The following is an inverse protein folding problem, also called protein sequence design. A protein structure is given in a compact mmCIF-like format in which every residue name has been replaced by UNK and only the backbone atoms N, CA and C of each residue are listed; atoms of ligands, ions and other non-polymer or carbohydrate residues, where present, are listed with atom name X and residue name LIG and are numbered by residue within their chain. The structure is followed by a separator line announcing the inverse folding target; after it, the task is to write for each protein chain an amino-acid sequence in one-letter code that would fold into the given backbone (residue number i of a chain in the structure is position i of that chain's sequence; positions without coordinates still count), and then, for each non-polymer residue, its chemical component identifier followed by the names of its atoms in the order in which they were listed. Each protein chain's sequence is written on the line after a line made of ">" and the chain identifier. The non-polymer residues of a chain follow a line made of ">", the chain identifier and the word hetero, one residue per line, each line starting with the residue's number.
data_IF_160664932183
#
_entry.id   IF_160664932183
#
_cell.length_a   1.000
_cell.length_b   1.000
_cell.length_c   1.000
_cell.angle_alpha   90.00
_cell.angle_beta   90.00
_cell.angle_gamma   90.00
#
_symmetry.space_group_name_H-M   'P 1'
#
loop_
_entity.id
_entity.type
_entity.pdbx_description
1 polymer ?
#
# COMPACT_ATOMS: atom_id res chain seq x y z
N UNK A 1 -2.09 7.64 25.27
CA UNK A 1 -1.95 7.93 23.70
C UNK A 1 -1.57 6.57 23.15
N UNK A 2 -2.28 6.19 22.27
CA UNK A 2 -1.64 5.12 21.38
C UNK A 2 -0.23 5.61 20.73
N UNK A 3 0.95 4.92 20.75
CA UNK A 3 1.78 5.68 19.89
C UNK A 3 1.69 5.26 17.98
N UNK A 4 2.30 6.51 17.71
CA UNK A 4 1.94 6.50 16.40
C UNK A 4 2.77 5.74 15.89
N UNK A 5 2.89 4.88 14.68
CA UNK A 5 3.56 4.30 13.84
C UNK A 5 4.84 4.94 12.60
N UNK A 6 5.80 4.42 12.63
CA UNK A 6 6.50 5.50 11.58
C UNK A 6 6.67 3.96 10.40
N UNK A 7 5.54 4.29 9.31
CA UNK A 7 5.69 3.35 8.39
C UNK A 7 6.13 3.89 6.84
N UNK A 8 7.80 3.38 6.87
CA UNK A 8 8.58 3.35 5.31
C UNK A 8 7.58 2.61 3.99
N UNK A 9 7.04 3.46 2.89
CA UNK A 9 6.59 2.95 1.79
C UNK A 9 7.69 2.36 0.86
N UNK A 10 8.28 1.73 0.20
CA UNK A 10 9.31 1.41 -0.92
C UNK A 10 8.55 0.83 -2.01
N UNK A 11 8.58 1.46 -3.17
CA UNK A 11 8.15 1.32 -4.37
C UNK A 11 9.48 0.54 -5.00
N UNK A 12 8.72 -0.65 -5.62
CA UNK A 12 9.65 -1.57 -6.71
C UNK A 12 9.29 -1.42 -7.88
N UNK A 13 10.16 -0.83 -9.05
CA UNK A 13 9.58 -0.71 -10.22
C UNK A 13 10.93 -1.70 -10.61
N UNK A 14 11.00 -2.82 -11.66
CA UNK A 14 11.52 -3.63 -12.51
C UNK A 14 12.71 -3.91 -11.70
N UNK A 15 12.52 -4.37 -9.97
CA UNK A 15 13.34 -5.14 -9.01
C UNK A 15 14.32 -4.05 -8.74
N UNK A 16 13.82 -2.61 -8.76
CA UNK A 16 14.89 -1.65 -7.77
C UNK A 16 14.18 -0.77 -7.57
N UNK A 17 14.59 -0.09 -5.92
CA UNK A 17 13.43 0.92 -4.90
C UNK A 17 13.51 1.83 -6.27
N UNK A 18 12.05 2.97 -5.97
CA UNK A 18 12.24 3.86 -6.79
C UNK A 18 11.44 5.13 -5.65
N UNK A 19 11.26 6.49 -6.40
CA UNK A 19 11.20 7.52 -5.58
C UNK A 19 9.75 8.04 -6.74
N UNK A 20 8.74 7.68 -6.01
CA UNK A 20 8.03 8.39 -6.79
C UNK A 20 7.62 10.02 -6.37
N UNK A 21 7.09 10.73 -7.39
CA UNK A 21 6.37 12.05 -7.51
C UNK A 21 5.41 12.38 -8.16
N UNK A 22 4.02 12.51 -7.54
CA UNK A 22 2.41 12.46 -8.03
C UNK A 22 2.19 11.17 -8.87
N UNK A 23 2.93 10.07 -8.75
CA UNK A 23 2.57 8.55 -9.46
C UNK A 23 3.04 8.58 -10.50
N UNK A 24 3.86 9.66 -10.99
CA UNK A 24 3.76 9.84 -12.49
C UNK A 24 5.99 9.81 -12.79
N UNK A 25 6.42 10.62 -11.79
CA UNK A 25 8.12 10.71 -12.08
C UNK A 25 8.67 9.62 -11.13
N UNK A 26 9.22 8.63 -11.80
CA UNK A 26 10.04 7.36 -10.91
C UNK A 26 11.52 7.85 -11.20
N UNK A 27 12.37 7.82 -10.24
CA UNK A 27 13.91 8.10 -9.87
C UNK A 27 14.21 6.72 -9.17
N UNK A 28 15.36 6.09 -9.68
CA UNK A 28 15.84 5.07 -8.95
C UNK A 28 16.61 5.61 -7.54
N UNK A 29 16.40 4.99 -6.98
CA UNK A 29 17.23 4.94 -5.59
C UNK A 29 17.64 3.87 -4.70
N UNK A 30 18.31 2.83 -5.72
CA UNK A 30 19.01 1.97 -5.43
C UNK A 30 18.54 0.87 -5.46
N UNK A 31 18.84 -0.43 -4.62
CA UNK A 31 18.83 -1.70 -4.40
C UNK A 31 17.68 -2.26 -2.95
N UNK A 32 16.62 -2.48 -2.83
CA UNK A 32 16.10 -2.85 -1.91
C UNK A 32 16.47 -3.76 -0.26
N UNK A 33 17.67 -4.24 -0.65
CA UNK A 33 18.33 -4.92 0.29
C UNK A 33 19.13 -3.43 1.22
N UNK A 34 19.46 -2.57 0.57
CA UNK A 34 20.69 -1.92 0.88
C UNK A 34 19.40 -0.66 1.72
N UNK A 35 18.25 -0.35 1.48
CA UNK A 35 18.00 0.64 2.25
C UNK A 35 16.57 -0.42 3.17
N UNK A 36 16.45 -2.06 3.26
CA UNK A 36 16.10 -2.68 3.93
C UNK A 36 16.68 -2.04 5.48
N UNK A 37 18.43 -2.45 5.28
CA UNK A 37 19.44 -2.86 6.53
C UNK A 37 19.57 -1.31 7.22
N UNK A 38 19.13 -0.22 6.38
CA UNK A 38 18.76 1.29 6.95
C UNK A 38 18.24 1.44 7.84
N UNK A 39 16.59 0.99 7.38
CA UNK A 39 15.73 0.90 7.76
C UNK A 39 15.49 0.23 9.40
N UNK A 40 16.18 -0.84 9.55
CA UNK A 40 16.72 -1.68 10.63
C UNK A 40 16.93 -1.78 11.73
N UNK A 41 18.06 -0.64 11.68
CA UNK A 41 18.67 0.42 12.55
C UNK A 41 18.08 1.49 12.81
N UNK A 42 16.82 1.75 11.78
CA UNK A 42 16.35 3.21 12.64
C UNK A 42 14.91 2.88 13.75
N UNK A 43 14.94 1.25 13.54
CA UNK A 43 13.85 0.66 14.59
C UNK A 43 12.34 1.24 14.16
N UNK A 44 12.22 1.29 12.58
CA UNK A 44 10.88 1.42 12.36
C UNK A 44 9.56 0.82 12.69
N UNK A 45 8.89 0.78 12.67
CA UNK A 45 7.43 -0.32 13.46
C UNK A 45 6.99 -1.42 12.22
N UNK A 46 7.26 -0.53 11.09
CA UNK A 46 6.59 -1.59 9.97
C UNK A 46 7.27 -1.01 8.31
N UNK A 47 7.38 -2.27 7.52
CA UNK A 47 7.72 -2.31 6.39
C UNK A 47 6.68 -2.17 5.30
N UNK A 48 6.59 -1.20 4.10
CA UNK A 48 5.69 -1.24 3.34
C UNK A 48 6.13 -1.90 1.75
N UNK A 49 6.09 -3.08 0.81
CA UNK A 49 6.98 -2.94 -0.43
C UNK A 49 5.95 -3.17 -1.27
N UNK A 50 6.00 -2.52 -2.19
CA UNK A 50 4.85 -2.42 -3.16
C UNK A 50 5.40 -2.66 -4.63
N UNK A 51 4.95 -3.50 -5.09
CA UNK A 51 5.11 -3.78 -6.85
C UNK A 51 4.38 -2.78 -7.67
N UNK A 52 5.29 -1.94 -8.54
CA UNK A 52 4.74 -0.96 -9.20
C UNK A 52 4.78 -1.12 -10.83
N UNK A 53 5.22 -2.04 -11.16
CA UNK A 53 5.66 -2.76 -12.24
C UNK A 53 4.29 -2.50 -13.33
N UNK A 54 4.63 -1.95 -14.53
CA UNK A 54 3.16 -1.88 -15.32
C UNK A 54 2.70 -3.03 -16.25
N UNK A 55 4.10 -3.45 -16.63
CA UNK A 55 3.88 -4.62 -17.82
C UNK A 55 3.96 -6.24 -16.77
N UNK A 56 3.40 -7.01 -17.01
CA UNK A 56 2.82 -8.52 -16.53
C UNK A 56 4.47 -9.39 -17.16
N UNK A 57 5.26 -8.85 -17.15
CA UNK A 57 6.34 -9.91 -16.80
C UNK A 57 6.67 -10.66 -15.70
N UNK A 58 6.47 -11.88 -16.55
CA UNK A 58 6.94 -12.68 -15.72
C UNK A 58 7.80 -12.92 -14.83
N UNK A 59 9.06 -12.76 -15.57
CA UNK A 59 10.54 -12.50 -14.54
C UNK A 59 10.77 -11.64 -13.81
N UNK A 60 9.63 -10.45 -13.75
CA UNK A 60 9.84 -9.21 -12.60
C UNK A 60 8.73 -9.91 -11.72
N UNK A 61 7.67 -10.55 -12.26
CA UNK A 61 6.76 -11.33 -11.04
C UNK A 61 7.85 -12.03 -10.13
N UNK A 62 8.89 -12.97 -10.71
CA UNK A 62 9.68 -13.98 -10.31
C UNK A 62 10.85 -13.26 -9.35
N UNK A 63 11.02 -12.45 -9.83
CA UNK A 63 12.09 -11.32 -9.07
C UNK A 63 11.32 -10.94 -8.14
N UNK A 64 10.15 -10.36 -8.08
CA UNK A 64 9.59 -9.38 -6.64
C UNK A 64 9.57 -10.78 -5.50
N UNK A 65 9.34 -11.80 -5.78
CA UNK A 65 8.56 -12.84 -4.86
C UNK A 65 10.02 -12.81 -4.15
N UNK A 66 11.38 -13.32 -5.18
CA UNK A 66 12.94 -13.44 -4.70
C UNK A 66 13.31 -12.82 -3.56
N UNK A 67 13.03 -11.10 -3.97
CA UNK A 67 13.27 -10.23 -2.80
C UNK A 67 12.42 -10.15 -1.78
N UNK A 68 11.05 -10.23 -1.72
CA UNK A 68 10.47 -10.22 -0.65
C UNK A 68 10.84 -11.87 0.21
N UNK A 69 11.07 -12.75 -0.44
CA UNK A 69 12.01 -13.82 0.62
C UNK A 69 12.64 -14.00 1.11
N UNK A 70 13.60 -12.74 0.79
CA UNK A 70 15.21 -12.72 1.01
C UNK A 70 14.81 -11.27 2.19
N UNK A 71 13.69 -10.39 2.14
CA UNK A 71 13.73 -9.70 2.97
C UNK A 71 12.97 -9.94 4.19
N UNK A 72 12.12 -10.77 3.80
CA UNK A 72 11.24 -11.39 4.95
C UNK A 72 12.62 -12.21 5.86
N UNK A 73 13.65 -13.35 5.62
CA UNK A 73 14.13 -13.69 6.14
C UNK A 73 15.19 -12.83 7.05
N UNK A 74 15.41 -11.33 6.41
CA UNK A 74 16.86 -10.44 7.24
C UNK A 74 16.28 -9.40 8.05
N UNK A 75 14.88 -9.47 8.38
CA UNK A 75 14.23 -8.08 8.57
C UNK A 75 13.34 -8.96 10.07
N UNK A 76 13.18 -8.40 11.21
CA UNK A 76 12.37 -8.84 12.18
C UNK A 76 11.23 -7.88 12.62
N UNK A 77 11.17 -6.90 11.70
CA UNK A 77 10.20 -5.92 11.41
C UNK A 77 8.85 -5.96 10.55
N UNK A 78 7.49 -6.45 10.91
CA UNK A 78 6.66 -6.85 10.21
C UNK A 78 6.81 -6.28 8.96
N UNK A 79 6.26 -6.82 7.53
CA UNK A 79 6.52 -6.66 6.04
C UNK A 79 5.28 -6.92 6.11
N UNK A 80 4.32 -5.82 5.26
CA UNK A 80 3.14 -5.76 4.26
C UNK A 80 3.50 -5.92 2.98
N UNK A 81 2.91 -6.16 2.10
CA UNK A 81 3.67 -6.81 0.49
C UNK A 81 2.12 -6.08 -0.23
N UNK A 82 2.70 -5.62 -1.21
CA UNK A 82 1.05 -4.85 -2.88
C UNK A 82 1.86 -5.32 -4.15
N UNK A 83 0.50 -5.15 -4.76
CA UNK A 83 1.09 -5.09 -6.04
C UNK A 83 0.93 -6.09 -6.98
N UNK A 84 0.18 -6.13 -8.39
CA UNK A 84 0.38 -7.21 -8.75
C UNK A 84 -0.62 -8.79 -8.47
N UNK A 85 -1.18 -8.37 -7.46
CA UNK A 85 -2.28 -9.24 -6.64
C UNK A 85 -3.14 -9.13 -7.76
N UNK A 86 -3.96 -10.51 -8.10
CA UNK A 86 -5.22 -10.25 -8.76
C UNK A 86 -6.51 -11.29 -8.22
N UNK A 87 -5.56 -12.30 -7.37
CA UNK A 87 -6.58 -13.53 -6.89
C UNK A 87 -6.19 -14.12 -5.77
N UNK A 88 -6.75 -14.75 -5.07
CA UNK A 88 -6.39 -15.12 -3.83
C UNK A 88 -5.11 -16.21 -3.60
N UNK A 89 -4.58 -16.85 -4.68
CA UNK A 89 -3.34 -17.77 -5.24
C UNK A 89 -2.13 -17.01 -4.78
N UNK A 90 -2.35 -15.57 -4.91
CA UNK A 90 -1.05 -14.53 -4.96
C UNK A 90 -0.78 -14.09 -4.08
N UNK A 91 -2.13 -13.61 -2.90
CA UNK A 91 -1.77 -13.66 -1.49
C UNK A 91 -1.32 -14.74 -0.82
N UNK A 92 -1.60 -15.85 -1.18
CA UNK A 92 -1.31 -17.19 -0.70
C UNK A 92 0.34 -17.27 -0.66
N UNK A 93 0.93 -17.05 -1.86
CA UNK A 93 2.45 -17.01 -2.32
C UNK A 93 2.98 -15.88 -1.71
N UNK A 94 2.49 -14.93 -1.47
CA UNK A 94 3.32 -13.35 -0.96
C UNK A 94 3.20 -13.87 0.42
N UNK A 95 2.14 -14.05 1.42
CA UNK A 95 2.55 -14.95 2.70
C UNK A 95 3.19 -15.92 2.81
N UNK A 96 3.12 -17.14 2.30
CA UNK A 96 4.31 -17.85 2.18
C UNK A 96 5.75 -17.60 1.71
N UNK A 97 5.96 -16.27 1.05
CA UNK A 97 7.22 -16.06 0.80
C UNK A 97 7.76 -15.21 2.18
N UNK A 98 7.03 -14.82 3.27
CA UNK A 98 7.00 -14.00 4.56
C UNK A 98 6.72 -13.10 4.34
N UNK A 99 5.39 -12.29 4.07
CA UNK A 99 4.83 -10.95 4.26
C UNK A 99 4.24 -11.46 5.33
N UNK A 100 3.75 -10.29 6.17
CA UNK A 100 2.43 -10.40 7.57
C UNK A 100 1.48 -9.77 6.88
N UNK A 101 1.59 -8.89 5.97
CA UNK A 101 -0.04 -8.34 5.52
C UNK A 101 0.50 -8.18 3.34
N UNK A 102 -0.88 -8.51 3.89
CA UNK A 102 -1.09 -8.30 2.16
C UNK A 102 -1.84 -6.72 1.96
N UNK A 103 -1.20 -6.07 0.79
CA UNK A 103 -2.64 -4.86 0.62
C UNK A 103 -2.64 -4.45 -1.12
N UNK A 104 -4.06 -4.35 -0.97
CA UNK A 104 -4.69 -4.46 -2.45
C UNK A 104 -5.23 -2.78 -2.68
N UNK A 105 -5.21 -2.25 -3.73
CA UNK A 105 -5.41 -1.38 -4.54
C UNK A 105 -6.49 -1.60 -5.62
N UNK A 106 -6.24 -1.99 -6.74
CA UNK A 106 -6.77 -2.27 -8.33
C UNK A 106 -7.64 -3.40 -8.06
N UNK A 107 -7.00 -4.43 -7.55
CA UNK A 107 -7.97 -5.50 -7.44
C UNK A 107 -9.05 -6.10 -6.48
N UNK A 108 -8.36 -5.02 -5.65
CA UNK A 108 -9.80 -5.00 -4.64
C UNK A 108 -10.97 -4.31 -5.21
N UNK A 109 -10.86 -3.05 -5.96
CA UNK A 109 -12.00 -2.51 -6.60
C UNK A 109 -12.86 -2.75 -7.13
N UNK A 110 -11.82 -3.95 -8.39
CA UNK A 110 -12.59 -4.25 -9.68
C UNK A 110 -13.51 -5.68 -9.20
N UNK A 111 -12.78 -6.21 -7.70
CA UNK A 111 -14.00 -7.09 -7.80
C UNK A 111 -13.41 -7.41 -5.86
N UNK A 112 -14.80 -6.24 -5.14
CA UNK A 112 -14.97 -6.52 -4.05
C UNK A 112 -14.84 -7.89 -2.59
N UNK A 113 -15.50 -8.76 -3.78
CA UNK A 113 -15.13 -9.79 -2.89
C UNK A 113 -14.05 -10.72 -2.86
N UNK A 114 -13.16 -10.01 -3.20
CA UNK A 114 -11.58 -10.66 -2.81
C UNK A 114 -11.11 -10.04 -1.75
N UNK A 115 -11.40 -9.16 -0.94
CA UNK A 115 -11.65 -8.67 0.27
C UNK A 115 -12.18 -9.75 1.54
N UNK A 116 -13.29 -10.01 1.15
CA UNK A 116 -13.80 -10.57 2.07
C UNK A 116 -13.67 -12.33 2.02
N UNK A 117 -13.48 -12.85 0.68
CA UNK A 117 -12.63 -14.21 0.84
C UNK A 117 -11.08 -14.40 1.38
N UNK A 118 -10.54 -13.10 1.00
CA UNK A 118 -9.30 -13.07 1.68
C UNK A 118 -9.23 -13.09 3.23
N UNK A 119 -10.23 -12.19 3.81
CA UNK A 119 -10.05 -11.76 5.05
C UNK A 119 -10.74 -13.27 5.62
N UNK A 120 -11.31 -14.19 5.56
CA UNK A 120 -11.88 -15.29 5.38
C UNK A 120 -10.55 -16.77 5.68
N UNK A 121 -10.11 -16.40 4.61
CA UNK A 121 -8.90 -17.21 4.34
C UNK A 121 -7.71 -17.00 5.24
N UNK A 122 -7.72 -15.79 5.25
CA UNK A 122 -6.33 -15.27 5.94
C UNK A 122 -5.84 -14.52 7.20
N UNK A 123 -7.37 -14.32 7.63
CA UNK A 123 -7.81 -13.24 8.75
C UNK A 123 -7.54 -11.80 8.06
N UNK A 124 -8.75 -11.18 8.82
CA UNK A 124 -8.70 -9.67 8.42
C UNK A 124 -7.46 -8.90 8.89
N UNK A 125 -6.60 -9.05 9.82
CA UNK A 125 -5.74 -8.46 10.43
C UNK A 125 -4.16 -8.33 9.22
N UNK A 126 -4.56 -9.75 8.48
CA UNK A 126 -3.56 -9.72 6.78
C UNK A 126 -3.60 -8.87 5.92
N UNK A 127 -5.41 -8.03 6.03
CA UNK A 127 -5.64 -7.50 4.40
C UNK A 127 -5.59 -5.99 5.09
N UNK A 128 -4.69 -5.03 4.07
CA UNK A 128 -4.42 -3.71 3.80
C UNK A 128 -5.52 -3.68 2.80
N UNK A 129 -6.29 -2.50 2.90
CA UNK A 129 -6.90 -2.02 1.62
C UNK A 129 -6.13 -0.43 1.16
N UNK A 130 -5.73 -0.38 0.30
CA UNK A 130 -4.41 0.74 -0.12
C UNK A 130 -5.70 1.46 -0.87
N UNK A 131 -5.70 2.25 -0.62
CA UNK A 131 -7.07 3.70 -1.58
C UNK A 131 -6.45 4.97 -1.58
N UNK A 132 -5.97 5.24 -3.02
CA UNK A 132 -5.28 6.63 -3.90
C UNK A 132 -6.21 7.37 -4.29
N UNK A 133 -6.03 8.41 -3.11
CA UNK A 133 -6.72 9.86 -3.39
C UNK A 133 -6.39 10.91 -4.37
N UNK A 134 -7.16 11.41 -5.05
CA UNK A 134 -6.68 12.86 -5.53
C UNK A 134 -7.91 13.61 -5.25
N UNK A 135 -8.19 15.15 -4.88
CA UNK A 135 -9.10 16.06 -4.69
C UNK A 135 -9.20 16.82 -6.28
N UNK A 136 -10.80 16.31 -6.46
CA UNK A 136 -11.46 17.20 -7.54
C UNK A 136 -12.54 17.45 -7.12
N UNK A 137 -12.76 19.11 -7.64
CA UNK A 137 -13.69 20.19 -7.33
C UNK A 137 -13.82 19.75 -6.17
N UNK A 138 -13.47 19.75 -5.09
CA UNK A 138 -13.52 20.01 -3.56
C UNK A 138 -13.66 18.22 -2.80
N UNK A 139 -13.70 17.47 -3.94
CA UNK A 139 -14.07 15.88 -3.49
C UNK A 139 -12.76 15.06 -3.45
N UNK A 140 -13.05 14.27 -2.35
CA UNK A 140 -11.81 13.53 -2.90
C UNK A 140 -12.16 12.05 -3.35
N UNK A 141 -11.29 11.75 -4.65
CA UNK A 141 -11.97 10.96 -5.34
C UNK A 141 -10.87 9.70 -5.53
N UNK A 142 -11.53 8.48 -5.48
CA UNK A 142 -10.52 6.94 -5.37
C UNK A 142 -9.91 6.92 -6.96
N UNK A 143 -9.18 6.68 -7.17
CA UNK A 143 -8.06 6.50 -8.52
C UNK A 143 -7.24 4.87 -8.05
N UNK A 144 -7.48 4.20 -9.13
CA UNK A 144 -6.49 2.72 -9.31
C UNK A 144 -5.98 3.32 -10.66
N UNK A 145 -5.13 1.74 -10.92
CA UNK A 145 -4.07 1.39 -11.50
C UNK A 145 -2.95 2.43 -11.70
N UNK A 146 -2.24 2.38 -10.27
CA UNK A 146 -1.24 3.49 -9.72
C UNK A 146 -2.16 4.88 -9.96
N UNK A 147 -2.84 5.29 -9.51
CA UNK A 147 -3.51 6.54 -9.87
C UNK A 147 -3.75 7.04 -11.23
N UNK A 148 -3.75 6.30 -12.22
CA UNK A 148 -4.01 6.83 -13.57
C UNK A 148 -5.55 6.95 -13.67
N UNK A 149 -6.65 6.23 -13.26
CA UNK A 149 -8.02 5.53 -13.50
C UNK A 149 -8.88 6.61 -12.53
N UNK A 150 -9.57 7.30 -12.50
CA UNK A 150 -10.03 8.05 -12.11
C UNK A 150 -11.91 7.03 -11.49
N UNK A 151 -11.90 6.20 -10.64
CA UNK A 151 -13.45 5.82 -10.30
C UNK A 151 -14.64 6.24 -10.23
N UNK A 152 -14.44 7.74 -10.14
CA UNK A 152 -15.65 8.74 -9.66
C UNK A 152 -16.37 8.22 -8.20
N UNK A 153 -15.44 6.92 -7.55
CA UNK A 153 -16.17 6.87 -5.81
C UNK A 153 -15.70 7.93 -4.54
N UNK A 154 -16.28 8.23 -4.43
CA UNK A 154 -16.56 9.11 -2.79
C UNK A 154 -15.11 8.60 -2.00
N UNK A 155 -14.21 9.00 -1.42
CA UNK A 155 -13.27 8.23 -0.37
C UNK A 155 -14.17 7.77 0.71
N UNK A 156 -15.45 8.65 0.97
CA UNK A 156 -15.93 8.11 2.01
C UNK A 156 -16.79 6.44 1.56
N UNK A 157 -17.54 6.50 0.87
CA UNK A 157 -18.39 5.46 -0.12
C UNK A 157 -17.34 4.41 -0.18
N UNK A 158 -15.83 4.31 -1.01
CA UNK A 158 -15.11 3.60 -0.84
C UNK A 158 -14.31 2.88 0.45
N UNK A 159 -14.70 3.63 1.48
CA UNK A 159 -13.55 3.25 2.81
C UNK A 159 -15.14 2.57 3.41
N UNK A 160 -16.31 2.76 3.36
CA UNK A 160 -17.41 2.12 4.04
C UNK A 160 -16.95 0.89 3.59
N UNK A 161 -17.34 0.69 2.38
CA UNK A 161 -17.82 -0.45 1.86
C UNK A 161 -16.39 -1.77 1.78
N UNK A 162 -15.18 -1.28 1.81
CA UNK A 162 -13.86 -1.80 2.10
C UNK A 162 -13.61 -2.37 3.73
N UNK A 163 -14.00 -1.49 5.00
CA UNK A 163 -14.77 -2.16 5.92
C UNK A 163 -15.88 -2.66 6.25
N UNK A 164 -16.87 -3.07 5.42
CA UNK A 164 -17.59 -3.91 5.07
C UNK A 164 -17.24 -5.51 4.80
N UNK A 165 -16.82 -5.12 3.68
CA UNK A 165 -16.17 -6.25 2.88
C UNK A 165 -14.95 -7.13 4.02
N UNK A 166 -14.54 -6.59 5.41
CA UNK A 166 -13.63 -7.13 6.02
C UNK A 166 -12.38 -6.72 6.21
N UNK A 167 -11.86 -5.14 5.44
CA UNK A 167 -10.78 -4.75 5.12
C UNK A 167 -10.06 -4.92 7.01
N UNK A 168 -8.88 -5.65 7.36
CA UNK A 168 -8.60 -4.94 8.91
C UNK A 168 -7.39 -4.31 8.65
N UNK A 169 -7.32 -2.96 8.17
CA UNK A 169 -6.38 -1.97 7.95
C UNK A 169 -6.51 -1.12 6.74
N UNK A 170 -6.53 -0.06 6.47
CA UNK A 170 -6.83 0.92 5.72
C UNK A 170 -5.07 1.85 5.32
N UNK A 171 -5.04 1.92 4.29
CA UNK A 171 -3.94 2.77 4.01
C UNK A 171 -4.04 3.84 2.53
N UNK A 172 -4.42 4.97 3.12
CA UNK A 172 -4.68 6.09 2.26
C UNK A 172 -3.46 6.93 1.87
N UNK A 173 -3.42 6.65 0.48
CA UNK A 173 -2.33 7.37 0.24
C UNK A 173 -2.71 9.14 -1.09
N UNK A 174 -2.36 10.31 -0.32
CA UNK A 174 -2.42 11.40 -0.86
C UNK A 174 -1.87 11.83 -2.43
N UNK A 175 -2.30 11.46 -3.21
CA UNK A 175 -1.22 11.24 -4.60
C UNK A 175 -1.05 12.31 -5.03
N UNK A 176 -1.79 13.58 -4.88
CA UNK A 176 -1.94 15.20 -5.09
C UNK A 176 -0.27 15.87 -3.79
N UNK A 177 -0.36 14.77 -3.23
CA UNK A 177 1.06 15.58 -1.96
C UNK A 177 2.24 14.07 -2.67
N UNK A 178 1.92 13.16 -3.18
CA UNK A 178 3.26 12.29 -3.30
C UNK A 178 4.72 12.87 -3.73
N UNK A 179 5.48 12.57 -2.85
CA UNK A 179 7.11 13.15 -2.96
C UNK A 179 7.37 15.38 -2.80
N UNK A 180 5.53 15.57 -2.60
CA UNK A 180 5.65 16.88 -2.73
C UNK A 180 6.70 17.40 -1.26
N UNK A 181 6.89 17.22 -0.29
CA UNK A 181 7.71 16.98 1.06
C UNK A 181 6.76 18.23 2.08
N UNK A 182 5.21 18.71 1.61
CA UNK A 182 4.49 19.87 1.81
C UNK A 182 3.52 19.35 3.03
N UNK A 183 4.09 18.47 3.90
CA UNK A 183 2.86 17.90 4.85
C UNK A 183 1.94 16.84 4.49
N UNK A 184 0.96 16.81 5.51
CA UNK A 184 0.40 15.57 5.37
C UNK A 184 -0.73 16.02 4.80
N UNK A 185 -2.55 15.60 3.81
CA UNK A 185 -3.45 16.38 3.97
C UNK A 185 -4.55 16.10 4.78
N UNK A 186 -4.36 16.52 6.21
CA UNK A 186 -5.27 16.78 7.13
C UNK A 186 -6.25 16.88 6.75
N UNK A 187 -7.17 17.41 6.05
CA UNK A 187 -8.39 17.16 5.13
C UNK A 187 -9.32 16.11 5.07
N UNK A 188 -8.60 15.13 4.38
CA UNK A 188 -8.86 13.55 3.80
C UNK A 188 -9.39 13.10 5.70
N UNK A 189 -7.85 13.72 6.66
CA UNK A 189 -7.78 12.87 8.39
C UNK A 189 -9.97 13.24 8.56
N UNK A 190 -10.26 14.57 8.61
CA UNK A 190 -11.23 15.25 9.07
C UNK A 190 -12.49 15.25 8.32
N UNK A 191 -12.47 14.51 6.90
CA UNK A 191 -13.32 13.98 6.56
C UNK A 191 -14.02 12.36 6.99
N UNK A 192 -12.92 11.75 6.93
CA UNK A 192 -13.54 10.38 7.45
C UNK A 192 -12.70 9.81 8.92
N UNK A 193 -12.34 10.62 9.60
CA UNK A 193 -12.48 10.84 11.22
C UNK A 193 -13.93 9.75 11.95
N UNK A 194 -14.83 9.85 11.37
CA UNK A 194 -16.09 9.55 12.03
C UNK A 194 -16.43 8.32 10.99
N UNK A 195 -15.98 7.59 10.21
CA UNK A 195 -16.02 7.02 9.62
C UNK A 195 -15.17 5.31 9.55
N UNK A 196 -14.48 6.13 10.07
CA UNK A 196 -13.03 4.70 10.12
C UNK A 196 -13.05 4.03 11.25
N UNK A 197 -13.04 3.08 11.17
CA UNK A 197 -13.33 1.95 12.63
C UNK A 197 -12.55 0.93 12.12
N UNK A 198 -11.55 0.79 11.65
CA UNK A 198 -9.73 -0.31 11.58
C UNK A 198 -8.82 0.52 11.30
N UNK A 199 -7.81 -0.19 12.12
CA UNK A 199 -6.37 0.70 11.66
C UNK A 199 -6.51 1.54 10.69
N UNK A 200 -5.28 3.04 10.89
CA UNK A 200 -5.67 3.85 9.11
C UNK A 200 -3.77 3.87 9.42
N UNK A 201 -3.18 3.61 8.03
CA UNK A 201 -2.04 4.39 8.03
C UNK A 201 -1.99 5.70 6.73
N UNK A 202 -1.55 6.47 6.79
CA UNK A 202 -1.22 7.97 5.95
C UNK A 202 -0.39 7.84 5.52
N UNK A 203 -0.07 7.94 3.55
CA UNK A 203 0.31 8.59 3.17
C UNK A 203 0.50 9.62 2.18
N UNK A 204 1.47 10.50 1.79
CA UNK A 204 2.01 11.48 0.73
C UNK A 204 1.92 12.56 1.45
N UNK A 205 3.32 13.46 1.27
CA UNK A 205 3.16 14.87 2.18
C UNK A 205 4.61 14.84 3.03
N UNK A 206 5.07 13.82 3.42
CA UNK A 206 5.66 13.65 4.39
C UNK A 206 6.92 14.17 3.62
N UNK A 207 7.23 15.52 4.57
CA UNK A 207 8.96 16.46 4.59
C UNK A 207 9.57 15.42 5.98
N UNK A 208 10.85 16.35 6.45
CA UNK A 208 11.47 16.53 7.68
C UNK A 208 10.98 16.75 8.84
#
# INVERSE_FOLDING_TARGET
>A
MKKKRIIPIFLLKDGNLVQSRGFSNFENIGDPFVSMTRFSQWMVDELIYLNIDRNDNPKHKKKFFKIIKTLSKKTFMPITVGGKIDKLNDIEKLLSAGADKITMNTAAFNNRKIISKSAKEFGSQCIVISIDVKKINQEYLVHINNGSINTKFKLQEWLNICQNEGAGEILINSVDRDGKKGGYDFDILKKIKKIIKVPLIFCGGAGS
#
